data_IF_502053215070
#
_entry.id   IF_502053215070
#
_cell.length_a   1.000
_cell.length_b   1.000
_cell.length_c   1.000
_cell.angle_alpha   90.00
_cell.angle_beta   90.00
_cell.angle_gamma   90.00
#
_symmetry.space_group_name_H-M   'P 1'
#
loop_
_entity.id
_entity.type
_entity.pdbx_description
1 polymer ?
#
# COMPACT_ATOMS: atom_id res chain seq x y z
N UNK A 1 22.38 -12.41 8.89
CA UNK A 1 20.78 -12.13 9.78
C UNK A 1 21.08 -10.58 9.86
N UNK A 2 20.91 -9.91 8.81
CA UNK A 2 20.76 -8.59 8.49
C UNK A 2 19.94 -7.71 10.27
N UNK A 3 20.21 -6.36 10.14
CA UNK A 3 19.47 -5.57 11.23
C UNK A 3 17.82 -5.48 10.97
N UNK A 4 17.07 -5.60 9.46
CA UNK A 4 15.98 -5.89 9.06
C UNK A 4 15.08 -7.21 9.85
N UNK A 5 15.92 -8.22 9.86
CA UNK A 5 15.65 -9.35 10.35
C UNK A 5 14.65 -9.50 11.29
N UNK A 6 15.76 -8.88 12.31
CA UNK A 6 15.12 -8.91 13.78
C UNK A 6 13.89 -7.82 14.13
N UNK A 7 13.33 -6.95 13.15
CA UNK A 7 12.69 -5.46 13.14
C UNK A 7 11.58 -6.66 12.56
N UNK A 8 11.83 -7.26 11.91
CA UNK A 8 10.16 -8.58 11.23
C UNK A 8 10.01 -9.50 12.48
N UNK A 9 10.84 -9.82 12.95
CA UNK A 9 10.73 -11.19 13.83
C UNK A 9 9.90 -10.48 15.24
N UNK A 10 10.34 -9.42 15.38
CA UNK A 10 9.80 -8.64 16.70
C UNK A 10 8.57 -7.83 16.69
N UNK A 11 8.03 -7.30 14.85
CA UNK A 11 7.18 -6.81 14.82
C UNK A 11 5.82 -7.93 14.85
N UNK A 12 6.13 -9.10 13.99
CA UNK A 12 5.03 -10.05 14.12
C UNK A 12 4.53 -10.73 15.81
N UNK A 13 5.42 -10.29 16.65
CA UNK A 13 4.80 -10.39 18.22
C UNK A 13 4.03 -9.46 19.10
N UNK A 14 3.59 -7.99 18.00
CA UNK A 14 3.13 -6.98 18.70
C UNK A 14 1.75 -6.79 18.08
N UNK A 15 1.41 -7.42 17.71
CA UNK A 15 0.23 -7.13 15.87
C UNK A 15 -0.67 -8.43 16.55
N UNK A 16 -0.21 -9.69 17.16
CA UNK A 16 -1.06 -10.42 17.93
C UNK A 16 -1.86 -10.28 19.60
N UNK A 17 -3.40 -9.52 18.80
CA UNK A 17 -4.29 -10.12 19.61
C UNK A 17 -5.76 -9.23 19.19
N UNK A 18 -6.71 -10.10 18.55
CA UNK A 18 -8.07 -10.00 18.41
C UNK A 18 -8.63 -11.15 18.51
N UNK A 19 -8.69 -12.15 19.35
CA UNK A 19 -9.33 -13.79 19.19
C UNK A 19 -11.12 -12.97 18.72
N UNK A 20 -11.67 -13.37 17.79
CA UNK A 20 -12.84 -13.55 17.73
C UNK A 20 -13.26 -14.95 17.11
N UNK A 21 -13.15 -16.10 17.98
CA UNK A 21 -13.35 -17.42 17.51
C UNK A 21 -15.06 -17.14 17.11
N UNK A 22 -15.40 -17.74 15.55
CA UNK A 22 -16.61 -18.08 15.01
C UNK A 22 -17.13 -19.61 15.53
N UNK A 23 -18.19 -19.65 15.95
CA UNK A 23 -18.58 -21.67 16.32
C UNK A 23 -19.21 -21.76 15.15
N UNK A 24 -19.03 -22.54 14.61
CA UNK A 24 -19.62 -22.92 13.06
C UNK A 24 -19.99 -24.92 13.67
N UNK A 25 -21.15 -24.37 13.57
CA UNK A 25 -21.74 -25.70 13.76
C UNK A 25 -21.51 -26.33 12.24
N UNK A 26 -21.81 -27.08 11.70
CA UNK A 26 -21.61 -28.12 10.43
C UNK A 26 -22.85 -29.30 10.03
N UNK A 27 -23.72 -28.65 9.48
CA UNK A 27 -24.39 -29.70 8.26
C UNK A 27 -25.15 -28.87 7.74
N UNK A 28 -24.88 -28.43 6.63
CA UNK A 28 -26.15 -28.94 5.21
C UNK A 28 -25.52 -28.57 3.99
N UNK A 29 -25.54 -29.79 3.03
CA UNK A 29 -24.58 -30.26 1.92
C UNK A 29 -25.61 -29.98 1.08
N UNK A 30 -25.30 -29.36 -0.36
CA UNK A 30 -25.57 -29.79 -1.28
C UNK A 30 -25.97 -28.56 -2.65
N UNK A 31 -25.72 -28.88 -4.11
CA UNK A 31 -26.33 -28.75 -5.38
C UNK A 31 -25.12 -27.59 -5.97
N UNK A 32 -23.90 -28.18 -6.33
CA UNK A 32 -23.93 -28.30 -7.93
C UNK A 32 -23.89 -27.31 -9.28
N UNK A 33 -22.98 -26.27 -9.47
CA UNK A 33 -22.03 -26.73 -10.78
C UNK A 33 -22.85 -25.74 -11.74
N UNK A 34 -21.81 -24.46 -12.33
CA UNK A 34 -21.22 -25.08 -13.94
C UNK A 34 -21.07 -23.43 -14.42
N UNK A 35 -19.60 -23.35 -14.93
CA UNK A 35 -19.65 -22.33 -16.24
C UNK A 35 -19.45 -20.47 -16.37
N UNK A 36 -18.07 -20.01 -16.35
CA UNK A 36 -17.46 -19.00 -17.57
C UNK A 36 -18.25 -18.12 -17.44
N UNK A 37 -17.69 -16.90 -17.62
CA UNK A 37 -17.24 -15.82 -17.89
C UNK A 37 -18.22 -14.76 -17.22
N UNK A 38 -17.35 -13.62 -16.15
CA UNK A 38 -17.79 -12.18 -16.37
C UNK A 38 -15.90 -11.61 -16.18
N UNK A 39 -15.35 -11.20 -17.00
CA UNK A 39 -14.23 -10.42 -16.84
C UNK A 39 -15.04 -8.93 -16.53
N UNK A 40 -14.99 -8.42 -15.45
CA UNK A 40 -15.79 -6.78 -15.58
C UNK A 40 -15.45 -6.01 -14.21
N UNK A 41 -14.65 -5.17 -13.88
CA UNK A 41 -14.88 -4.04 -13.16
C UNK A 41 -14.61 -3.86 -11.65
N UNK A 42 -13.58 -3.37 -11.11
CA UNK A 42 -14.49 -2.96 -9.78
C UNK A 42 -15.34 -2.64 -9.42
N UNK A 43 -16.48 -2.52 -9.15
CA UNK A 43 -17.61 -2.13 -8.83
C UNK A 43 -17.90 -2.14 -7.35
N UNK A 44 -17.85 -0.23 -7.26
CA UNK A 44 -18.46 -0.11 -6.09
C UNK A 44 -19.71 -0.55 -5.46
N UNK A 45 -20.23 -1.17 -4.47
CA UNK A 45 -21.34 -1.92 -3.77
C UNK A 45 -22.43 -1.20 -4.25
N UNK A 46 -22.94 -1.26 -5.65
CA UNK A 46 -24.58 -0.41 -5.53
C UNK A 46 -25.85 -1.29 -5.12
N UNK A 47 -25.64 -0.82 -3.97
CA UNK A 47 -27.50 -0.92 -3.46
C UNK A 47 -28.49 -0.39 -4.40
N UNK A 48 -29.53 -1.17 -5.00
CA UNK A 48 -30.35 -0.50 -5.53
C UNK A 48 -31.76 -0.37 -4.67
N UNK A 49 -31.87 1.09 -4.77
CA UNK A 49 -33.02 1.67 -3.52
C UNK A 49 -34.92 0.69 -4.13
N UNK A 50 -35.50 0.55 -3.50
CA UNK A 50 -36.80 0.11 -4.31
C UNK A 50 -37.85 1.27 -4.96
N UNK A 51 -36.95 2.33 -5.32
CA UNK A 51 -37.62 3.40 -6.53
C UNK A 51 -36.19 3.14 -7.63
N UNK A 52 -35.87 2.11 -7.79
CA UNK A 52 -34.43 1.89 -8.60
C UNK A 52 -33.28 2.64 -8.65
N UNK A 53 -33.30 3.70 -8.11
CA UNK A 53 -32.19 4.09 -8.33
C UNK A 53 -30.76 4.19 -7.12
N UNK A 54 -29.81 4.06 -7.98
CA UNK A 54 -28.29 3.15 -7.79
C UNK A 54 -27.60 4.72 -7.15
N UNK A 55 -27.77 4.28 -6.11
CA UNK A 55 -27.08 5.01 -4.64
C UNK A 55 -25.75 4.58 -4.36
N UNK A 56 -24.46 5.19 -4.00
CA UNK A 56 -23.17 4.79 -3.35
C UNK A 56 -23.87 5.09 -2.14
N UNK A 57 -22.72 3.75 -1.45
CA UNK A 57 -23.63 3.73 0.09
C UNK A 57 -23.59 4.29 1.02
N UNK A 58 -22.54 5.49 0.89
CA UNK A 58 -21.99 6.70 1.42
C UNK A 58 -23.01 7.90 1.61
N UNK A 59 -24.14 7.60 0.34
CA UNK A 59 -25.42 8.48 -0.15
C UNK A 59 -26.20 8.57 1.36
N UNK A 60 -26.45 6.86 1.24
CA UNK A 60 -27.46 5.95 1.85
C UNK A 60 -27.24 6.35 3.32
N UNK A 61 -25.66 6.00 4.22
CA UNK A 61 -25.42 5.97 5.53
C UNK A 61 -25.54 7.28 5.75
N UNK A 62 -25.08 8.43 5.20
CA UNK A 62 -24.86 10.05 5.32
C UNK A 62 -26.51 10.45 5.50
N UNK A 63 -27.75 9.87 4.65
CA UNK A 63 -28.82 10.36 4.54
C UNK A 63 -29.50 10.07 5.57
N UNK A 64 -29.28 8.56 6.07
CA UNK A 64 -30.29 7.54 7.11
C UNK A 64 -29.81 8.27 8.32
N UNK A 65 -27.97 8.73 8.52
CA UNK A 65 -27.83 8.92 9.74
C UNK A 65 -28.32 10.44 10.25
N UNK A 66 -28.56 11.21 9.17
CA UNK A 66 -29.30 12.99 9.42
C UNK A 66 -30.52 12.88 10.01
N UNK A 67 -31.25 11.68 8.99
CA UNK A 67 -32.42 12.14 9.27
C UNK A 67 -32.89 11.11 10.81
N UNK A 68 -32.22 10.33 10.92
CA UNK A 68 -32.40 9.66 12.53
C UNK A 68 -31.91 10.72 13.60
N UNK A 69 -31.35 12.00 13.44
CA UNK A 69 -30.68 12.66 14.53
C UNK A 69 -31.82 13.58 14.24
N UNK A 70 -32.51 14.12 13.09
CA UNK A 70 -33.17 15.07 13.33
C UNK A 70 -34.59 13.93 13.51
N UNK A 71 -35.24 13.46 13.99
CA UNK A 71 -35.98 12.93 14.21
C UNK A 71 -36.52 12.69 15.67
N UNK A 72 -34.97 11.70 16.09
CA UNK A 72 -34.67 11.98 17.61
C UNK A 72 -34.82 13.56 18.01
N UNK A 73 -34.33 14.49 17.78
CA UNK A 73 -34.94 15.89 18.57
C UNK A 73 -36.19 16.29 18.31
N UNK A 74 -36.79 15.85 17.53
CA UNK A 74 -38.65 15.82 16.95
C UNK A 74 -38.91 14.98 18.05
N UNK A 75 -39.01 13.81 18.14
CA UNK A 75 -39.31 13.13 19.34
C UNK A 75 -39.26 13.75 20.98
N UNK A 76 -37.71 14.26 21.34
CA UNK A 76 -37.55 14.54 22.27
C UNK A 76 -38.84 15.75 23.00
N UNK A 77 -38.78 16.71 21.92
CA UNK A 77 -38.96 18.04 22.00
C UNK A 77 -40.89 17.79 21.94
N UNK A 78 -41.63 16.90 21.76
CA UNK A 78 -42.77 16.57 21.99
C UNK A 78 -43.13 15.97 23.33
N UNK A 79 -42.30 15.05 23.82
CA UNK A 79 -42.49 14.24 25.33
C UNK A 79 -42.67 15.51 26.47
N UNK A 80 -41.66 16.98 26.18
CA UNK A 80 -41.38 18.34 27.56
C UNK A 80 -42.71 19.00 27.45
N UNK A 81 -44.00 19.40 26.16
CA UNK A 81 -44.82 20.09 26.28
C UNK A 81 -46.05 19.26 27.54
N UNK A 82 -46.41 18.33 27.91
CA UNK A 82 -47.37 17.19 28.66
C UNK A 82 -48.42 17.88 29.55
N UNK A 83 -48.11 19.56 29.70
CA UNK A 83 -48.74 20.09 30.71
C UNK A 83 -50.20 20.01 30.68
N UNK A 84 -51.59 19.74 30.91
CA UNK A 84 -52.24 19.95 30.59
C UNK A 84 -53.30 20.19 29.44
N UNK A 85 -54.26 19.05 28.92
CA UNK A 85 -54.65 18.93 27.52
C UNK A 85 -56.40 18.63 28.11
N UNK A 86 -57.32 19.29 26.83
CA UNK A 86 -58.64 19.24 26.68
C UNK A 86 -59.04 17.97 26.13
N UNK A 87 -60.26 17.16 26.50
CA UNK A 87 -60.76 15.59 26.15
C UNK A 87 -60.92 15.63 24.63
N UNK A 88 -60.56 16.41 23.60
CA UNK A 88 -60.46 16.35 22.33
C UNK A 88 -58.81 16.47 22.29
N UNK A 89 -57.84 17.20 23.02
CA UNK A 89 -56.79 17.15 22.43
C UNK A 89 -55.79 15.65 23.14
N UNK A 90 -57.04 14.81 23.81
CA UNK A 90 -56.44 13.82 24.78
C UNK A 90 -56.55 12.59 23.44
N UNK A 91 -57.26 12.71 22.81
CA UNK A 91 -57.70 11.84 21.44
C UNK A 91 -56.37 12.37 19.93
N UNK A 92 -55.86 13.94 20.31
CA UNK A 92 -55.40 14.23 19.39
C UNK A 92 -53.95 13.84 19.58
N UNK A 93 -52.98 13.77 20.96
CA UNK A 93 -52.04 13.33 21.56
C UNK A 93 -51.97 11.55 21.53
N UNK A 94 -53.22 10.58 21.86
CA UNK A 94 -52.77 9.89 21.42
C UNK A 94 -52.59 9.03 20.36
N UNK A 95 -53.50 9.74 19.01
CA UNK A 95 -52.91 9.57 18.15
C UNK A 95 -51.59 9.84 17.36
N UNK A 96 -50.93 10.91 18.11
CA UNK A 96 -49.40 11.44 17.88
C UNK A 96 -48.85 10.62 18.74
N UNK A 97 -49.28 10.26 19.81
CA UNK A 97 -48.35 8.73 20.48
C UNK A 97 -47.90 7.71 20.09
N UNK A 98 -49.03 7.25 19.33
CA UNK A 98 -49.11 5.90 18.45
C UNK A 98 -48.09 6.24 17.08
N UNK A 99 -48.40 7.59 16.50
CA UNK A 99 -47.24 7.87 15.43
C UNK A 99 -45.87 8.21 15.86
N UNK A 100 -45.50 8.46 16.72
CA UNK A 100 -44.19 8.66 17.89
C UNK A 100 -43.62 7.03 17.83
N UNK A 101 -44.63 6.13 18.69
CA UNK A 101 -44.55 4.76 18.67
C UNK A 101 -43.89 4.03 17.48
N UNK A 102 -44.61 4.32 16.30
CA UNK A 102 -44.54 3.94 15.01
C UNK A 102 -43.20 4.46 14.28
N UNK A 103 -42.56 5.81 14.62
CA UNK A 103 -41.42 6.31 14.06
C UNK A 103 -40.43 5.55 14.95
N UNK A 104 -41.09 5.78 16.13
CA UNK A 104 -39.45 4.80 17.22
C UNK A 104 -38.88 3.45 16.56
N UNK A 105 -40.46 2.49 16.76
CA UNK A 105 -39.75 1.31 16.20
C UNK A 105 -39.47 1.24 14.89
N UNK A 106 -39.75 2.25 13.60
CA UNK A 106 -38.85 2.20 12.21
C UNK A 106 -37.62 2.93 12.74
N UNK A 107 -37.46 3.51 13.13
CA UNK A 107 -35.70 4.02 13.51
C UNK A 107 -34.98 3.31 14.56
N UNK A 108 -35.43 2.20 15.62
CA UNK A 108 -34.82 1.24 15.94
C UNK A 108 -34.81 -0.07 14.84
N UNK A 109 -35.73 -0.14 13.91
CA UNK A 109 -35.19 -1.52 12.81
C UNK A 109 -34.36 -1.09 11.61
N UNK A 110 -34.12 0.86 11.63
CA UNK A 110 -33.31 1.11 10.66
C UNK A 110 -31.85 1.03 11.21
N UNK A 111 -31.63 1.48 12.78
CA UNK A 111 -30.82 1.41 12.78
C UNK A 111 -29.78 0.32 13.46
N UNK A 112 -30.82 -0.82 13.39
CA UNK A 112 -30.40 -2.64 13.53
C UNK A 112 -30.06 -3.23 12.29
N UNK A 113 -30.96 -2.53 11.24
CA UNK A 113 -30.37 -3.36 9.76
C UNK A 113 -29.32 -2.33 9.40
N UNK A 114 -28.96 -0.87 10.43
CA UNK A 114 -27.68 -0.16 9.82
C UNK A 114 -26.12 -0.77 10.25
N UNK A 115 -26.51 -0.89 12.03
CA UNK A 115 -25.66 -2.13 12.40
C UNK A 115 -24.89 -3.25 12.14
N UNK A 116 -25.76 -3.93 11.48
CA UNK A 116 -25.48 -5.42 11.01
C UNK A 116 -24.86 -5.06 9.37
N UNK A 117 -25.43 -4.48 8.75
CA UNK A 117 -24.54 -4.02 7.59
C UNK A 117 -23.04 -3.63 7.67
N UNK A 118 -22.82 -2.46 8.88
CA UNK A 118 -21.83 -2.08 9.21
C UNK A 118 -20.94 -2.86 9.39
N UNK A 119 -21.54 -3.83 10.38
CA UNK A 119 -20.35 -5.54 11.26
C UNK A 119 -20.42 -5.98 9.99
N UNK A 120 -20.40 -6.35 8.61
CA UNK A 120 -20.68 -7.38 7.76
C UNK A 120 -18.82 -6.51 7.13
N UNK A 121 -19.24 -5.06 6.71
CA UNK A 121 -18.78 -4.47 5.90
C UNK A 121 -17.17 -4.01 6.59
N UNK A 122 -17.67 -3.91 7.97
CA UNK A 122 -16.20 -4.08 8.91
C UNK A 122 -14.99 -5.09 8.73
N UNK A 123 -15.98 -6.32 8.97
CA UNK A 123 -15.38 -7.73 8.66
C UNK A 123 -14.66 -7.96 7.23
N UNK A 124 -15.24 -7.42 6.14
CA UNK A 124 -14.58 -7.69 5.08
C UNK A 124 -13.80 -6.49 4.82
N UNK A 125 -13.24 -5.35 5.53
CA UNK A 125 -12.18 -4.25 5.42
C UNK A 125 -11.32 -4.78 6.42
N UNK A 126 -11.31 -5.65 7.68
CA UNK A 126 -10.31 -5.96 8.18
C UNK A 126 -9.72 -7.60 7.39
N UNK A 127 -10.59 -8.57 6.71
CA UNK A 127 -9.79 -9.21 5.77
C UNK A 127 -9.37 -9.29 5.04
N UNK A 128 -9.46 -7.22 4.11
CA UNK A 128 -8.71 -7.18 3.18
C UNK A 128 -7.67 -6.54 3.57
N UNK A 129 -7.73 -5.62 5.11
CA UNK A 129 -6.19 -5.24 5.17
C UNK A 129 -5.36 -6.34 5.34
N UNK A 130 -5.98 -7.42 6.08
CA UNK A 130 -4.92 -8.51 6.62
C UNK A 130 -4.45 -9.08 5.01
N UNK A 131 -5.24 -9.39 3.55
CA UNK A 131 -4.47 -9.55 2.42
C UNK A 131 -3.99 -8.54 1.87
N UNK A 132 -3.40 -7.70 2.45
CA UNK A 132 -3.29 -6.23 1.91
C UNK A 132 -1.71 -6.21 2.39
N UNK A 133 -1.83 -6.70 3.42
CA UNK A 133 -0.40 -6.98 4.35
C UNK A 133 0.49 -8.06 4.25
N UNK A 134 -0.37 -9.62 3.75
CA UNK A 134 0.32 -10.58 3.20
C UNK A 134 1.05 -10.26 1.61
N UNK A 135 0.21 -9.35 0.86
CA UNK A 135 0.57 -9.04 -0.20
C UNK A 135 1.91 -8.38 -0.18
N UNK A 136 2.28 -7.69 0.72
CA UNK A 136 3.10 -6.78 0.87
C UNK A 136 4.14 -7.80 1.54
N UNK A 137 3.98 -8.46 2.58
CA UNK A 137 5.25 -9.35 3.01
C UNK A 137 5.80 -10.63 1.81
N UNK A 138 4.76 -10.92 1.13
CA UNK A 138 5.20 -11.36 -0.15
C UNK A 138 6.27 -10.83 -1.42
N UNK A 139 5.92 -9.49 -1.28
CA UNK A 139 6.60 -8.18 -2.39
C UNK A 139 8.63 -7.92 -1.93
N UNK A 140 7.86 -7.73 -0.44
CA UNK A 140 9.30 -8.15 0.80
C UNK A 140 10.29 -9.28 0.37
N UNK A 141 9.39 -10.42 0.56
CA UNK A 141 10.50 -11.66 0.64
C UNK A 141 10.63 -11.74 -0.86
N UNK A 142 10.15 -11.33 -2.07
CA UNK A 142 10.84 -11.39 -3.41
C UNK A 142 11.75 -10.31 -3.70
N UNK A 143 11.99 -9.56 -3.04
CA UNK A 143 12.66 -8.17 -2.94
C UNK A 143 14.28 -8.49 -1.96
N UNK A 144 13.94 -9.54 -0.96
CA UNK A 144 15.34 -9.81 -0.34
C UNK A 144 15.33 -11.37 -0.97
N UNK A 145 15.22 -11.34 -2.10
CA UNK A 145 16.10 -12.85 -2.70
C UNK A 145 15.99 -12.76 -4.41
N UNK A 146 16.77 -13.86 -4.84
CA UNK A 146 16.07 -14.53 -6.44
C UNK A 146 17.00 -13.00 -6.90
N UNK A 147 16.40 -12.83 -8.16
CA UNK A 147 17.08 -11.77 -9.29
C UNK A 147 17.32 -10.50 -8.73
N UNK A 148 17.40 -10.05 -7.74
CA UNK A 148 17.67 -8.64 -7.09
C UNK A 148 19.32 -8.86 -6.36
N UNK A 149 19.28 -9.58 -6.02
CA UNK A 149 20.40 -10.64 -5.18
C UNK A 149 21.55 -10.55 -6.16
N UNK A 150 21.20 -11.51 -7.04
CA UNK A 150 22.09 -12.27 -7.93
C UNK A 150 22.92 -11.33 -8.81
N UNK A 151 24.56 -11.42 -9.29
CA UNK A 151 25.02 -10.89 -9.26
C UNK A 151 25.68 -11.16 -11.19
N UNK A 152 24.86 -12.55 -11.51
CA UNK A 152 24.84 -13.01 -12.50
C UNK A 152 24.35 -11.44 -13.97
N UNK A 153 23.37 -11.04 -13.01
CA UNK A 153 22.36 -9.71 -14.04
C UNK A 153 23.24 -8.99 -13.77
N UNK A 154 24.75 -8.44 -13.10
CA UNK A 154 25.33 -7.41 -13.42
C UNK A 154 25.77 -6.89 -14.50
N UNK A 155 26.19 -7.60 -15.65
CA UNK A 155 26.40 -6.85 -17.00
C UNK A 155 24.99 -6.25 -17.87
N UNK A 156 24.39 -6.92 -17.32
CA UNK A 156 22.35 -6.88 -18.17
C UNK A 156 21.65 -6.55 -16.98
N UNK A 157 21.42 -5.82 -16.28
CA UNK A 157 20.48 -5.11 -15.33
C UNK A 157 18.61 -4.97 -16.38
N UNK A 158 18.57 -4.95 -17.61
CA UNK A 158 17.33 -5.14 -18.48
C UNK A 158 15.97 -5.57 -17.47
N UNK A 159 16.32 -7.61 -17.13
CA UNK A 159 15.65 -8.23 -17.06
C UNK A 159 15.30 -7.55 -15.29
N UNK A 160 16.33 -6.95 -14.70
CA UNK A 160 16.20 -7.21 -13.04
C UNK A 160 15.27 -5.55 -12.77
N UNK A 161 15.36 -4.84 -14.05
CA UNK A 161 14.43 -3.66 -13.88
C UNK A 161 13.28 -2.94 -14.34
N UNK A 162 13.39 -4.31 -15.43
CA UNK A 162 11.77 -5.08 -15.82
C UNK A 162 10.74 -5.62 -14.95
N UNK A 163 11.28 -6.29 -13.81
CA UNK A 163 10.95 -7.13 -12.38
C UNK A 163 10.62 -5.78 -11.40
N UNK A 164 11.80 -4.95 -11.61
CA UNK A 164 11.92 -3.92 -10.35
C UNK A 164 10.24 -3.08 -10.50
N UNK A 165 10.21 -2.43 -12.23
CA UNK A 165 9.18 -1.88 -12.43
C UNK A 165 7.75 -2.71 -12.34
N UNK A 166 7.74 -3.98 -12.53
CA UNK A 166 6.54 -4.70 -12.13
C UNK A 166 6.38 -4.42 -10.47
N UNK A 167 7.54 -5.01 -9.62
CA UNK A 167 7.17 -4.83 -8.59
C UNK A 167 6.60 -3.17 -8.05
N UNK A 168 7.13 -2.13 -8.73
CA UNK A 168 7.15 -0.70 -8.53
C UNK A 168 5.40 -0.47 -8.38
N UNK A 169 4.78 -1.27 -9.45
CA UNK A 169 3.53 -0.83 -9.86
C UNK A 169 3.12 -1.84 -8.95
N UNK A 170 2.86 -3.13 -8.41
CA UNK A 170 2.16 -3.79 -7.62
C UNK A 170 2.10 -2.94 -5.71
N UNK A 171 3.05 -2.37 -5.64
CA UNK A 171 3.35 -1.48 -4.15
C UNK A 171 2.44 -0.27 -4.47
N UNK A 172 2.43 0.36 -5.57
CA UNK A 172 1.44 1.54 -5.94
C UNK A 172 0.07 1.49 -5.68
N UNK A 173 -0.08 0.11 -6.39
CA UNK A 173 -1.20 -0.12 -6.14
C UNK A 173 -2.06 -0.46 -4.60
N UNK A 174 -1.10 -1.45 -3.77
CA UNK A 174 -0.99 -1.50 -2.71
C UNK A 174 -1.45 -0.33 -1.92
N UNK A 175 -0.12 1.21 -1.79
CA UNK A 175 -0.36 2.01 -1.43
C UNK A 175 -1.79 2.51 -1.62
N UNK A 176 -2.35 2.85 -2.64
CA UNK A 176 -3.86 3.23 -3.07
C UNK A 176 -4.88 2.56 -2.59
N UNK A 177 -4.67 1.28 -2.54
CA UNK A 177 -5.49 0.44 -1.53
C UNK A 177 -5.52 0.97 -0.13
N UNK A 178 -4.37 0.77 0.40
CA UNK A 178 -4.48 1.54 1.87
C UNK A 178 -4.72 2.48 2.53
N UNK A 179 -4.85 3.36 1.35
CA UNK A 179 -5.65 5.00 1.76
C UNK A 179 -7.22 4.77 1.42
N UNK A 180 -7.34 4.00 0.34
CA UNK A 180 -8.85 3.46 0.45
C UNK A 180 -9.66 2.75 1.50
N UNK A 181 -8.74 1.71 2.05
CA UNK A 181 -8.93 0.84 3.18
C UNK A 181 -9.31 2.06 4.88
N UNK A 182 -8.42 2.94 4.48
CA UNK A 182 -8.10 3.96 5.87
C UNK A 182 -9.00 5.15 5.69
N UNK A 183 -9.73 5.69 4.43
CA UNK A 183 -10.88 5.99 4.27
C UNK A 183 -11.79 5.67 4.89
N UNK A 184 -12.22 4.17 4.25
CA UNK A 184 -13.44 3.58 4.74
C UNK A 184 -13.27 3.26 6.36
N UNK A 185 -12.23 3.11 6.94
CA UNK A 185 -12.18 3.06 8.66
C UNK A 185 -12.42 4.34 8.91
N UNK A 186 -12.02 5.61 8.33
CA UNK A 186 -12.67 6.75 8.93
C UNK A 186 -14.00 7.08 8.67
N UNK A 187 -14.57 6.16 7.18
CA UNK A 187 -15.81 6.45 7.54
C UNK A 187 -16.90 5.87 8.56
N UNK A 188 -16.50 4.47 8.59
CA UNK A 188 -17.20 4.05 10.14
C UNK A 188 -16.90 4.03 11.61
N UNK A 189 -16.17 5.19 11.62
CA UNK A 189 -15.43 5.55 13.20
C UNK A 189 -14.27 4.45 13.63
N UNK A 190 -14.03 3.70 12.82
CA UNK A 190 -12.49 2.65 13.56
C UNK A 190 -11.23 3.37 13.51
N UNK A 191 -10.47 3.08 13.78
CA UNK A 191 -9.02 3.43 14.31
C UNK A 191 -8.31 3.08 13.02
N UNK A 192 -7.84 3.78 11.96
CA UNK A 192 -6.76 3.97 10.92
C UNK A 192 -5.97 3.20 11.53
N UNK A 193 -6.14 1.59 10.63
CA UNK A 193 -4.79 0.68 10.33
C UNK A 193 -3.20 1.28 10.41
N UNK A 194 -2.14 0.98 10.95
CA UNK A 194 -0.58 1.30 10.62
C UNK A 194 -0.39 0.15 9.87
N UNK A 195 -0.08 0.82 8.34
CA UNK A 195 0.43 -0.25 7.64
C UNK A 195 2.07 -0.02 7.41
N UNK A 196 2.98 -0.66 8.07
CA UNK A 196 4.25 -0.56 8.68
C UNK A 196 4.87 -1.28 7.78
N UNK A 197 4.39 -2.71 7.86
CA UNK A 197 5.44 -3.34 6.79
C UNK A 197 4.85 -2.99 5.16
N UNK A 198 4.43 -2.03 4.88
CA UNK A 198 4.33 -1.15 3.37
C UNK A 198 5.08 -0.33 3.86
N UNK A 199 5.43 0.97 4.41
CA UNK A 199 6.21 1.38 4.50
C UNK A 199 8.04 0.50 4.78
N UNK A 200 8.08 0.03 5.39
CA UNK A 200 9.21 -1.00 5.51
C UNK A 200 9.73 -1.44 3.83
N UNK A 201 8.57 -2.39 3.11
CA UNK A 201 9.05 -2.43 2.03
C UNK A 201 9.26 -1.55 1.11
N UNK A 202 8.04 -0.52 1.16
CA UNK A 202 8.98 0.78 -0.02
C UNK A 202 10.20 1.33 0.59
N UNK A 203 10.69 1.60 1.92
CA UNK A 203 12.24 2.09 1.94
C UNK A 203 12.81 1.13 1.23
N UNK A 204 12.93 -0.46 1.72
CA UNK A 204 13.75 -1.43 1.29
C UNK A 204 13.95 -1.04 -0.28
N UNK A 205 12.57 -1.17 -1.22
CA UNK A 205 12.31 -1.21 -2.88
C UNK A 205 12.89 -0.14 -3.25
N UNK A 206 12.95 1.37 -2.63
CA UNK A 206 13.87 2.19 -2.98
C UNK A 206 15.01 1.92 -2.60
N UNK A 207 15.89 1.12 -1.65
CA UNK A 207 17.32 1.02 -1.26
C UNK A 207 18.02 0.02 -2.16
N UNK A 208 16.93 -0.76 -3.43
CA UNK A 208 17.12 -1.81 -4.23
C UNK A 208 17.00 -0.83 -5.68
N UNK A 209 16.34 -0.78 -6.02
CA UNK A 209 15.59 0.62 -7.04
C UNK A 209 17.40 1.11 -7.58
N UNK A 210 17.35 1.93 -6.35
CA UNK A 210 19.23 2.78 -6.51
C UNK A 210 20.37 2.20 -6.41
N UNK A 211 20.49 1.21 -5.91
CA UNK A 211 21.29 -0.03 -6.00
C UNK A 211 21.51 -0.12 -7.86
N UNK A 212 20.05 -0.67 -8.51
CA UNK A 212 20.15 -1.31 -9.36
C UNK A 212 20.62 0.08 -10.56
N UNK A 213 20.20 1.34 -10.49
CA UNK A 213 20.42 2.33 -11.19
C UNK A 213 21.89 2.60 -11.12
N UNK A 214 22.25 3.15 -9.91
CA UNK A 214 23.88 3.03 -9.42
C UNK A 214 24.51 1.45 -10.45
N UNK A 215 24.12 0.53 -10.49
CA UNK A 215 24.84 -0.55 -11.48
C UNK A 215 24.85 -0.30 -13.42
N UNK A 216 23.55 -0.05 -13.31
CA UNK A 216 23.55 1.12 -14.85
C UNK A 216 24.04 1.65 -14.86
N UNK A 217 24.03 3.17 -14.36
CA UNK A 217 25.03 4.35 -14.12
C UNK A 217 26.62 3.83 -14.24
N UNK A 218 26.67 3.09 -14.00
CA UNK A 218 28.36 2.14 -13.56
C UNK A 218 28.38 1.52 -14.81
N UNK A 219 27.79 0.81 -15.35
CA UNK A 219 27.81 0.23 -16.81
C UNK A 219 27.71 1.12 -17.49
N UNK A 220 27.00 1.92 -17.50
CA UNK A 220 27.05 3.39 -18.96
C UNK A 220 28.12 3.88 -19.15
N UNK A 221 28.71 4.59 -17.77
CA UNK A 221 30.35 5.21 -17.69
C UNK A 221 31.06 4.32 -17.92
N UNK A 222 31.07 2.66 -17.60
CA UNK A 222 32.15 2.19 -18.13
C UNK A 222 32.44 1.85 -19.59
N UNK A 223 31.37 1.08 -19.85
CA UNK A 223 30.94 1.42 -21.74
C UNK A 223 31.53 2.33 -22.50
N UNK A 224 31.52 4.04 -21.86
CA UNK A 224 31.87 4.95 -22.25
C UNK A 224 32.92 5.22 -22.45
N UNK A 225 33.78 4.89 -21.04
CA UNK A 225 35.25 5.21 -20.79
C UNK A 225 35.75 4.29 -22.10
N UNK A 226 35.13 2.81 -22.11
CA UNK A 226 36.05 1.66 -22.95
C UNK A 226 36.09 2.06 -24.30
N UNK A 227 34.76 2.72 -24.61
CA UNK A 227 34.62 2.50 -26.53
C UNK A 227 34.95 4.18 -26.78
N UNK A 228 34.72 5.28 -25.96
CA UNK A 228 35.08 6.28 -26.97
C UNK A 228 35.94 6.96 -26.82
N UNK A 229 36.74 7.38 -28.04
CA UNK A 229 38.24 8.15 -28.41
C UNK A 229 38.66 8.72 -27.07
N UNK A 230 40.01 8.14 -26.84
CA UNK A 230 40.67 8.88 -25.40
C UNK A 230 40.97 10.12 -26.14
N UNK A 231 40.81 10.74 -26.92
CA UNK A 231 41.21 12.20 -27.27
C UNK A 231 39.70 12.65 -26.87
N UNK A 232 38.72 12.90 -26.92
CA UNK A 232 37.50 13.36 -26.78
C UNK A 232 36.99 13.21 -24.96
N UNK A 233 37.54 12.21 -24.27
CA UNK A 233 37.54 11.65 -23.26
C UNK A 233 38.15 12.54 -21.99
N UNK A 234 37.29 13.54 -21.64
CA UNK A 234 37.76 14.41 -20.41
C UNK A 234 38.07 13.85 -19.52
N UNK A 235 39.32 12.93 -18.84
CA UNK A 235 40.17 12.09 -17.99
C UNK A 235 39.87 13.03 -16.62
N UNK A 236 39.83 14.08 -16.26
CA UNK A 236 39.01 14.83 -14.91
C UNK A 236 38.09 14.47 -14.86
N UNK A 237 37.24 14.23 -15.51
CA UNK A 237 35.50 14.46 -15.40
C UNK A 237 35.04 12.96 -15.50
N UNK A 238 36.08 12.01 -15.92
CA UNK A 238 35.69 11.01 -15.48
C UNK A 238 36.52 10.53 -14.15
N UNK A 239 37.50 10.74 -13.66
CA UNK A 239 38.01 10.19 -12.68
C UNK A 239 37.07 11.12 -11.61
N UNK A 240 36.35 12.50 -11.80
CA UNK A 240 35.10 12.82 -10.67
C UNK A 240 34.03 11.74 -10.65
N UNK A 241 34.01 11.00 -11.87
CA UNK A 241 32.47 10.21 -12.02
C UNK A 241 32.93 8.65 -10.93
N UNK A 242 33.87 8.34 -12.02
CA UNK A 242 34.18 7.15 -11.34
C UNK A 242 34.56 7.42 -9.56
N UNK A 243 35.21 8.45 -9.00
CA UNK A 243 34.96 8.53 -7.62
C UNK A 243 33.86 8.56 -6.66
N UNK A 244 32.66 9.47 -7.58
CA UNK A 244 31.52 9.16 -7.08
C UNK A 244 30.71 8.33 -6.78
N UNK A 245 30.53 7.25 -8.07
CA UNK A 245 30.21 5.84 -7.69
C UNK A 245 30.97 4.85 -7.41
N UNK A 246 32.18 5.30 -6.82
CA UNK A 246 33.07 4.36 -5.78
C UNK A 246 32.37 5.04 -4.30
N UNK A 247 32.01 5.90 -3.91
CA UNK A 247 31.07 6.31 -2.74
C UNK A 247 30.22 5.81 -2.78
N UNK A 248 29.06 5.83 -3.70
CA UNK A 248 27.81 5.30 -3.50
C UNK A 248 27.80 3.70 -3.78
N UNK A 249 28.86 3.50 -4.58
CA UNK A 249 28.88 1.56 -4.31
C UNK A 249 29.29 1.37 -2.51
N UNK A 250 30.08 2.08 -2.09
CA UNK A 250 30.82 1.57 -0.70
C UNK A 250 29.52 2.03 0.12
N UNK A 251 28.72 2.89 -0.06
CA UNK A 251 27.47 3.48 0.73
C UNK A 251 26.04 2.23 0.61
N UNK A 252 26.43 1.82 -0.51
CA UNK A 252 24.94 1.12 -0.67
C UNK A 252 25.57 -0.62 -0.14
N UNK A 253 26.93 -1.13 0.04
CA UNK A 253 27.65 -1.98 0.28
C UNK A 253 27.29 -2.51 1.69
N UNK A 254 27.53 -0.91 1.83
CA UNK A 254 27.35 -0.63 3.64
C UNK A 254 25.85 -1.20 4.11
N UNK A 255 24.87 -0.94 3.52
CA UNK A 255 23.54 -0.67 3.68
C UNK A 255 22.90 -2.57 3.43
N UNK A 256 23.25 -2.82 1.72
CA UNK A 256 23.12 -4.31 1.41
C UNK A 256 23.33 -5.57 2.09
N UNK A 257 25.08 -4.60 1.86
CA UNK A 257 26.21 -6.52 1.78
C UNK A 257 25.48 -7.47 1.17
N UNK A 258 24.75 -7.28 0.34
CA UNK A 258 24.75 -8.22 -1.12
C UNK A 258 25.92 -8.59 -2.00
N UNK A 259 26.00 -9.69 -2.74
CA UNK A 259 26.54 -10.03 -3.98
C UNK A 259 26.87 -8.93 -5.20
N UNK A 260 25.56 -8.26 -5.70
CA UNK A 260 25.86 -7.39 -6.63
C UNK A 260 26.31 -6.19 -5.83
N UNK A 261 26.07 -5.60 -4.83
CA UNK A 261 26.74 -4.37 -3.95
C UNK A 261 28.50 -4.66 -3.62
N UNK A 262 28.81 -6.02 -3.55
CA UNK A 262 30.54 -6.56 -3.58
C UNK A 262 30.76 -6.29 -5.10
N UNK A 263 30.29 -6.91 -5.83
CA UNK A 263 30.74 -6.46 -7.66
C UNK A 263 30.69 -5.09 -7.62
N UNK A 264 30.22 -4.48 -7.47
CA UNK A 264 29.61 -2.91 -7.83
C UNK A 264 31.08 -2.41 -7.42
N UNK A 265 31.36 -2.25 -6.00
CA UNK A 265 32.49 -1.89 -5.30
C UNK A 265 33.82 -2.19 -5.59
N UNK A 266 33.67 -3.50 -6.28
CA UNK A 266 34.77 -3.72 -6.11
C UNK A 266 35.40 -3.97 -7.49
N UNK A 267 34.45 -3.58 -8.71
CA UNK A 267 34.33 -3.11 -10.04
C UNK A 267 35.26 -1.52 -10.03
N UNK A 268 34.30 -0.57 -9.08
CA UNK A 268 34.77 0.77 -9.28
C UNK A 268 35.76 0.76 -8.33
N UNK A 269 36.25 0.34 -7.59
CA UNK A 269 37.48 0.41 -7.23
C UNK A 269 38.81 -0.18 -8.24
N UNK A 270 38.43 -1.26 -8.94
CA UNK A 270 39.74 -1.33 -9.78
C UNK A 270 39.86 -0.58 -10.92
N UNK A 271 38.88 -0.08 -11.22
CA UNK A 271 38.76 1.03 -12.37
C UNK A 271 39.42 2.26 -11.86
N UNK A 272 38.96 2.75 -10.57
CA UNK A 272 39.75 3.61 -9.37
C UNK A 272 41.43 3.83 -9.67
N UNK A 273 41.51 2.48 -9.45
CA UNK A 273 42.90 2.43 -9.48
C UNK A 273 43.70 2.70 -10.64
N UNK A 274 43.34 2.49 -11.53
CA UNK A 274 43.59 2.71 -13.32
C UNK A 274 43.34 4.07 -13.48
N UNK A 275 42.80 5.09 -13.09
CA UNK A 275 42.67 6.33 -13.05
C UNK A 275 43.79 7.10 -13.07
N UNK A 276 44.40 6.99 -12.06
CA UNK A 276 46.08 7.78 -12.37
C UNK A 276 46.90 7.66 -12.90
N UNK A 277 46.78 6.64 -14.05
CA UNK A 277 47.06 6.33 -15.15
C UNK A 277 46.33 6.96 -16.07
N UNK A 278 45.28 7.08 -16.47
CA UNK A 278 44.36 7.46 -17.39
C UNK A 278 44.50 9.44 -17.60
N UNK A 279 44.42 9.25 -16.03
CA UNK A 279 45.04 11.23 -16.07
C UNK A 279 46.36 11.52 -16.37
N UNK A 280 47.53 10.60 -16.29
CA UNK A 280 48.76 10.94 -17.21
C UNK A 280 48.80 10.58 -18.21
N UNK A 281 48.27 10.02 -18.52
CA UNK A 281 48.02 9.33 -20.19
C UNK A 281 47.29 11.03 -21.12
N UNK A 282 46.14 11.02 -19.98
CA UNK A 282 45.05 12.41 -20.63
C UNK A 282 45.46 14.08 -20.35
N UNK A 283 46.87 13.97 -19.93
CA UNK A 283 47.78 15.05 -20.21
C UNK A 283 47.96 15.83 -20.92
N UNK A 284 47.56 16.88 -21.43
CA UNK A 284 47.66 17.57 -22.98
C UNK A 284 49.21 17.80 -23.62
N UNK A 285 50.44 17.47 -22.75
CA UNK A 285 51.39 17.45 -22.49
C UNK A 285 51.62 16.22 -23.18
N UNK A 286 51.21 15.23 -23.61
CA UNK A 286 51.35 13.82 -24.18
C UNK A 286 51.17 14.24 -25.69
N UNK A 287 52.22 13.69 -26.10
CA UNK A 287 52.44 13.92 -28.25
C UNK A 287 52.08 12.63 -28.36
N UNK A 288 51.60 12.83 -29.44
CA UNK A 288 51.43 11.49 -30.51
C UNK A 288 52.45 10.24 -30.60
N UNK A 289 53.26 10.87 -29.93
CA UNK A 289 54.60 9.44 -30.22
C UNK A 289 54.94 8.66 -29.14
N UNK A 290 54.24 9.01 -27.89
CA UNK A 290 53.95 8.70 -26.53
C UNK A 290 52.96 8.05 -26.39
#
# INVERSE_FOLDING_TARGET
MSMDEKVFTSMEKLQGKSQVKPDVDPDDDSCTGRDERYSEGLGACKVQDPAGRVQTADSIITTASSASEVIRRSCGACTESQGQAESADMVQLDDLRSVQERYKEETEAVDAFMASRVGEMTQQLDANIQRLDEQVLQLHNQLQGGLFIDASHFEDPSAVKSELESVKQRLTQLDELSKQYTEYQTLFNLMPFKYLNLQATQEHFATVESLWTAVEMWNELYQTAMTSPFVEVNAEELSKDVAVAFKDAYVLHRKLSNDVTAVLKDRTAEFKLNMTTVLELGNPAMKERH
#
